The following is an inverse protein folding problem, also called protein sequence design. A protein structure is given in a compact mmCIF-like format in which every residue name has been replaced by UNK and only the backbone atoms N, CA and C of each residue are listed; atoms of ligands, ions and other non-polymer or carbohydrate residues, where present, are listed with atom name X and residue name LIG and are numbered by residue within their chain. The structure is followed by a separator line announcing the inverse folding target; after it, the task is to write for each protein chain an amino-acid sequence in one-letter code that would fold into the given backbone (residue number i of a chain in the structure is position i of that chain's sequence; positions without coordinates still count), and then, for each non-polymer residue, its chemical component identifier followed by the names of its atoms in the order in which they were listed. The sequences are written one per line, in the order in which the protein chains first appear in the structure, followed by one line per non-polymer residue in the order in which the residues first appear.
data_IF_417582104331
#
_entry.id   IF_417582104331
#
_cell.length_a   1.000
_cell.length_b   1.000
_cell.length_c   1.000
_cell.angle_alpha   90.00
_cell.angle_beta   90.00
_cell.angle_gamma   90.00
#
_symmetry.space_group_name_H-M   'P 1'
#
loop_
_entity.id
_entity.type
_entity.pdbx_description
1 polymer ?
#
# COMPACT_ATOMS: atom_id res chain seq x y z
N UNK A 1 6.72 -19.80 17.36
CA UNK A 1 6.96 -18.97 15.79
C UNK A 1 6.36 -17.39 16.54
N UNK A 2 7.42 -16.45 15.81
CA UNK A 2 7.24 -15.38 16.01
C UNK A 2 5.79 -14.81 15.32
N UNK A 3 5.20 -13.57 16.26
CA UNK A 3 3.90 -13.24 14.93
C UNK A 3 4.73 -12.14 13.97
N UNK A 4 5.70 -11.60 13.70
CA UNK A 4 6.57 -11.37 12.38
C UNK A 4 6.39 -12.47 11.54
N UNK A 5 6.51 -13.88 11.85
CA UNK A 5 6.88 -15.12 11.14
C UNK A 5 5.85 -15.73 10.98
N UNK A 6 4.68 -15.42 11.10
CA UNK A 6 3.11 -15.92 10.98
C UNK A 6 2.88 -14.77 9.81
N UNK A 7 2.85 -13.40 10.16
CA UNK A 7 2.53 -12.30 9.22
C UNK A 7 3.25 -12.85 7.86
N UNK A 8 4.49 -13.22 7.84
CA UNK A 8 5.22 -13.24 6.80
C UNK A 8 4.92 -14.75 5.82
N UNK A 9 5.23 -15.99 6.51
CA UNK A 9 4.25 -16.81 6.09
C UNK A 9 2.67 -16.63 5.55
N UNK A 10 1.70 -16.31 6.06
CA UNK A 10 0.81 -16.07 5.53
C UNK A 10 0.84 -15.52 4.32
N UNK A 11 1.44 -14.12 4.16
CA UNK A 11 1.82 -13.46 3.01
C UNK A 11 2.29 -14.11 1.97
N UNK A 12 3.70 -15.28 2.42
CA UNK A 12 4.44 -16.20 1.73
C UNK A 12 3.31 -17.03 0.79
N UNK A 13 2.34 -17.86 1.53
CA UNK A 13 1.45 -18.75 1.28
C UNK A 13 0.16 -18.15 0.31
N UNK A 14 -0.37 -16.85 0.51
CA UNK A 14 -0.93 -16.46 -0.55
C UNK A 14 -0.46 -15.81 -1.72
N UNK A 15 0.77 -15.24 -1.99
CA UNK A 15 1.64 -15.35 -2.89
C UNK A 15 1.88 -16.68 -3.70
N UNK A 16 2.00 -17.51 -3.04
CA UNK A 16 2.44 -19.14 -3.38
C UNK A 16 1.31 -19.79 -4.25
N UNK A 17 -0.25 -19.29 -3.73
CA UNK A 17 -0.97 -20.31 -4.36
C UNK A 17 -1.22 -21.75 -4.32
N UNK A 18 -0.96 -22.29 -3.03
CA UNK A 18 -0.81 -23.23 -2.76
C UNK A 18 0.55 -24.08 -3.76
N UNK A 19 1.62 -23.15 -3.74
CA UNK A 19 2.64 -23.86 -4.19
C UNK A 19 3.14 -24.76 -2.95
N UNK A 20 3.66 -26.07 -3.08
CA UNK A 20 4.53 -26.56 -2.20
C UNK A 20 6.03 -25.83 -2.22
N UNK A 21 7.04 -26.09 -0.94
CA UNK A 21 8.50 -25.70 -1.24
C UNK A 21 9.04 -25.84 -2.40
N UNK A 22 9.06 -27.21 -2.60
CA UNK A 22 9.48 -27.89 -4.11
C UNK A 22 9.25 -27.19 -4.99
N UNK A 23 7.84 -26.79 -5.47
CA UNK A 23 7.72 -26.05 -6.43
C UNK A 23 8.05 -24.68 -6.47
N UNK A 24 7.95 -23.84 -5.23
CA UNK A 24 8.72 -22.78 -5.10
C UNK A 24 10.22 -22.89 -5.23
N UNK A 25 11.27 -23.68 -4.49
CA UNK A 25 12.43 -23.92 -5.08
C UNK A 25 12.27 -23.98 -6.67
N UNK A 26 11.73 -24.90 -6.91
CA UNK A 26 11.68 -24.90 -9.02
C UNK A 26 11.57 -23.51 -9.32
N UNK A 27 10.29 -23.01 -9.27
CA UNK A 27 10.18 -21.32 -9.88
C UNK A 27 11.74 -20.55 -9.73
N UNK A 28 12.24 -20.55 -8.16
CA UNK A 28 12.94 -20.00 -7.65
C UNK A 28 14.47 -20.19 -8.59
N UNK A 29 14.68 -21.44 -9.09
CA UNK A 29 15.71 -21.97 -9.59
C UNK A 29 16.73 -22.09 -8.29
N UNK A 30 16.13 -22.62 -7.08
CA UNK A 30 17.52 -22.69 -5.96
C UNK A 30 17.04 -24.13 -5.54
N UNK A 31 17.80 -24.46 -4.54
CA UNK A 31 17.68 -25.62 -3.50
C UNK A 31 16.78 -25.76 -2.77
N UNK A 32 15.67 -26.85 -2.44
CA UNK A 32 15.02 -26.71 -1.70
C UNK A 32 14.96 -26.46 -0.18
N UNK A 33 16.50 -27.00 -0.13
CA UNK A 33 16.83 -26.69 1.42
C UNK A 33 17.03 -25.06 1.90
N UNK A 34 17.19 -24.36 0.68
CA UNK A 34 17.28 -23.06 0.57
C UNK A 34 16.32 -22.34 0.74
N UNK A 35 14.99 -22.82 0.07
CA UNK A 35 13.98 -22.19 0.63
C UNK A 35 13.14 -22.64 1.70
N UNK A 36 13.39 -23.40 2.58
CA UNK A 36 12.74 -23.94 3.96
C UNK A 36 13.76 -23.35 4.84
N UNK A 37 14.98 -23.12 4.73
CA UNK A 37 15.81 -22.27 6.06
C UNK A 37 15.63 -20.83 5.30
N UNK A 38 15.45 -20.42 4.31
CA UNK A 38 15.27 -18.62 4.80
C UNK A 38 13.72 -18.29 4.74
N UNK A 39 13.27 -19.01 3.91
CA UNK A 39 11.40 -18.57 4.16
C UNK A 39 10.84 -19.14 5.36
N UNK A 40 11.41 -19.80 5.76
CA UNK A 40 10.49 -21.15 6.96
C UNK A 40 11.46 -21.07 8.21
N UNK A 41 12.39 -21.39 8.38
CA UNK A 41 13.15 -21.37 9.49
C UNK A 41 13.90 -20.24 10.15
N UNK A 42 14.34 -19.22 9.25
CA UNK A 42 14.86 -18.20 9.78
C UNK A 42 13.84 -17.00 10.24
N UNK A 43 14.26 -16.49 11.35
CA UNK A 43 13.56 -15.66 12.36
C UNK A 43 14.49 -14.43 12.12
N UNK A 44 14.28 -13.36 11.41
CA UNK A 44 13.45 -12.81 9.93
C UNK A 44 13.90 -13.69 8.78
N UNK A 45 13.16 -13.82 8.11
CA UNK A 45 13.23 -14.37 6.83
C UNK A 45 14.47 -13.75 6.31
N UNK A 46 15.33 -14.36 5.37
CA UNK A 46 16.33 -13.84 4.38
C UNK A 46 16.24 -12.80 3.28
N UNK A 47 16.46 -11.83 3.57
CA UNK A 47 15.95 -10.77 2.77
C UNK A 47 16.33 -10.82 1.26
N UNK A 48 17.14 -11.25 1.01
CA UNK A 48 17.59 -11.57 -0.44
C UNK A 48 16.78 -12.69 -0.88
N UNK A 49 16.40 -13.75 -0.46
CA UNK A 49 15.63 -14.66 -1.06
C UNK A 49 14.05 -14.38 -0.84
N UNK A 50 13.84 -13.18 0.22
CA UNK A 50 12.04 -13.08 -0.11
C UNK A 50 12.04 -11.72 -0.97
N UNK A 51 13.21 -11.03 -1.81
CA UNK A 51 13.22 -10.26 -2.72
C UNK A 51 12.83 -11.22 -4.03
N UNK A 52 13.73 -12.15 -4.11
CA UNK A 52 13.86 -13.39 -5.11
C UNK A 52 12.51 -13.90 -5.68
N UNK A 53 11.95 -14.58 -4.29
CA UNK A 53 10.67 -15.12 -4.45
C UNK A 53 9.51 -14.04 -4.70
N UNK A 54 9.62 -12.60 -4.26
CA UNK A 54 8.64 -11.84 -4.83
C UNK A 54 8.59 -11.52 -6.18
N UNK A 55 9.95 -11.44 -6.65
CA UNK A 55 9.70 -11.56 -8.17
C UNK A 55 10.19 -12.89 -9.03
N UNK A 56 10.06 -13.84 -8.56
CA UNK A 56 10.07 -15.03 -9.36
C UNK A 56 8.25 -15.30 -9.23
N UNK A 57 7.14 -14.58 -8.84
CA UNK A 57 6.32 -14.54 -8.45
C UNK A 57 5.30 -13.18 -8.85
N UNK A 58 6.49 -12.84 -9.82
CA UNK A 58 5.88 -11.08 -9.86
C UNK A 58 4.85 -10.32 -9.53
N UNK A 59 5.08 -10.06 -8.16
CA UNK A 59 4.87 -9.39 -6.91
C UNK A 59 6.01 -8.09 -6.61
N UNK A 60 5.10 -7.34 -5.70
CA UNK A 60 6.08 -6.63 -5.19
C UNK A 60 7.09 -6.57 -4.13
N UNK A 61 8.57 -6.96 -4.34
CA UNK A 61 9.04 -7.67 -3.18
C UNK A 61 9.40 -6.41 -1.60
N UNK A 62 8.65 -5.24 -1.62
CA UNK A 62 8.53 -3.88 -0.96
C UNK A 62 7.27 -4.76 0.31
N UNK A 63 6.33 -5.34 -0.55
CA UNK A 63 5.20 -6.22 0.18
C UNK A 63 5.60 -7.20 1.13
N UNK A 64 6.71 -8.02 0.49
CA UNK A 64 7.48 -9.00 1.21
C UNK A 64 8.21 -9.23 2.26
N UNK A 65 8.83 -7.52 2.37
CA UNK A 65 9.76 -7.37 3.26
C UNK A 65 8.92 -6.45 4.26
N UNK A 66 7.90 -6.07 4.27
CA UNK A 66 6.91 -5.71 5.25
C UNK A 66 6.35 -7.22 5.53
N UNK A 67 6.16 -7.51 4.94
CA UNK A 67 5.19 -9.14 6.22
C UNK A 67 6.73 -9.13 6.54
N UNK A 68 7.92 -9.88 6.35
CA UNK A 68 8.81 -10.11 6.65
C UNK A 68 9.62 -9.27 8.13
N UNK A 69 8.72 -8.44 8.46
CA UNK A 69 9.08 -7.18 9.34
C UNK A 69 10.82 -6.58 9.34
N UNK A 70 11.09 -6.66 8.02
CA UNK A 70 12.77 -5.73 7.52
C UNK A 70 12.56 -4.85 7.22
N UNK A 71 11.09 -4.21 6.82
CA UNK A 71 10.67 -2.78 6.14
C UNK A 71 9.57 -2.65 7.16
N UNK A 72 9.45 -1.01 7.70
CA UNK A 72 8.03 -0.88 8.24
C UNK A 72 6.78 -0.32 7.15
N UNK A 73 5.55 -0.33 7.35
CA UNK A 73 4.61 0.07 6.58
C UNK A 73 5.22 1.06 6.43
N UNK A 74 5.34 2.26 7.23
CA UNK A 74 6.32 3.85 7.41
C UNK A 74 7.18 4.29 6.16
N UNK A 75 8.26 3.01 6.57
CA UNK A 75 8.95 3.40 5.25
C UNK A 75 9.03 3.03 3.84
N UNK A 76 7.83 2.26 3.99
CA UNK A 76 7.62 1.29 2.44
C UNK A 76 7.07 3.18 1.62
N UNK A 77 5.82 3.83 2.33
CA UNK A 77 4.79 4.62 2.44
C UNK A 77 5.70 5.86 2.20
N UNK A 78 7.05 5.97 2.84
CA UNK A 78 7.97 7.33 2.60
C UNK A 78 8.56 6.76 1.02
N UNK A 79 9.31 6.13 1.19
CA UNK A 79 9.56 5.77 -0.29
C UNK A 79 9.15 5.64 -1.54
N UNK A 80 7.82 5.37 -1.37
CA UNK A 80 6.58 5.40 -2.93
C UNK A 80 6.34 7.18 -2.68
N UNK A 81 6.41 7.45 -1.58
CA UNK A 81 5.76 8.88 -2.08
C UNK A 81 7.03 9.83 -2.26
N UNK A 82 8.57 9.61 -1.80
CA UNK A 82 9.25 10.69 -1.92
C UNK A 82 10.14 10.54 -3.72
N UNK A 83 9.64 9.70 -4.31
CA UNK A 83 10.31 9.12 -5.67
C UNK A 83 9.53 9.75 -6.86
N UNK A 84 7.82 9.40 -6.95
CA UNK A 84 6.83 10.56 -7.85
C UNK A 84 7.50 12.04 -7.69
N UNK A 85 7.68 12.43 -6.40
CA UNK A 85 7.67 14.28 -6.43
C UNK A 85 9.44 14.46 -6.71
N UNK A 86 10.03 14.10 -6.22
CA UNK A 86 11.77 14.22 -7.17
C UNK A 86 11.90 13.92 -8.32
N UNK A 87 11.08 13.04 -8.88
CA UNK A 87 10.99 12.80 -10.31
C UNK A 87 10.38 13.69 -11.25
N UNK A 88 9.33 14.24 -10.64
CA UNK A 88 8.35 15.28 -11.36
C UNK A 88 9.09 16.53 -12.02
N UNK A 89 8.36 17.04 -13.22
CA UNK A 89 8.82 18.19 -13.57
C UNK A 89 8.41 18.82 -13.05
N UNK A 90 8.86 20.35 -12.62
CA UNK A 90 8.32 21.57 -11.47
C UNK A 90 6.89 22.22 -12.84
N UNK A 91 6.71 21.65 -14.23
CA UNK A 91 5.73 21.57 -14.74
C UNK A 91 4.48 20.83 -14.56
N UNK A 92 5.19 19.51 -14.10
CA UNK A 92 3.88 18.82 -13.60
C UNK A 92 3.72 18.89 -11.83
N UNK A 93 4.70 19.07 -11.07
CA UNK A 93 4.35 19.16 -9.75
C UNK A 93 3.56 20.98 -10.05
N UNK A 94 3.19 22.25 -10.78
CA UNK A 94 2.59 23.17 -10.98
C UNK A 94 0.87 22.65 -11.20
N UNK A 95 1.09 21.74 -12.78
CA UNK A 95 0.07 20.88 -12.47
C UNK A 95 -0.61 20.08 -11.31
N UNK A 96 0.00 19.35 -10.82
CA UNK A 96 -0.59 19.30 -9.71
C UNK A 96 -1.14 19.81 -8.68
N UNK A 97 -0.58 20.78 -7.83
CA UNK A 97 -0.36 22.22 -7.45
C UNK A 97 -2.17 22.69 -7.97
N UNK A 98 -2.29 22.94 -9.22
CA UNK A 98 -3.37 23.99 -9.54
C UNK A 98 -4.46 23.04 -9.88
N UNK A 99 -5.01 21.71 -10.01
CA UNK A 99 -5.26 20.50 -9.98
C UNK A 99 -5.94 20.52 -8.46
N UNK A 100 -4.91 20.15 -7.09
CA UNK A 100 -5.32 20.15 -5.75
C UNK A 100 -6.05 21.27 -5.31
N UNK A 101 -6.20 22.62 -5.96
CA UNK A 101 -6.40 23.93 -5.60
C UNK A 101 -8.18 23.95 -5.89
N UNK A 102 -8.21 23.64 -7.36
CA UNK A 102 -9.25 23.35 -7.90
C UNK A 102 -10.12 22.47 -6.71
N UNK A 103 -9.65 21.43 -6.83
CA UNK A 103 -10.94 20.23 -6.04
C UNK A 103 -10.43 20.81 -4.86
N UNK A 104 -9.95 21.90 -3.78
CA UNK A 104 -10.18 22.40 -2.78
C UNK A 104 -11.30 23.16 -2.50
N UNK A 105 -11.50 24.23 -3.41
CA UNK A 105 -12.22 25.11 -3.99
C UNK A 105 -13.57 24.77 -4.22
N UNK A 106 -13.69 23.67 -4.98
CA UNK A 106 -14.88 22.95 -5.35
C UNK A 106 -15.79 22.25 -3.66
N UNK A 107 -14.90 21.72 -3.26
CA UNK A 107 -15.30 20.95 -2.00
C UNK A 107 -15.81 22.04 -0.89
N UNK A 108 -14.93 23.09 -0.81
CA UNK A 108 -15.56 24.11 0.32
C UNK A 108 -16.89 24.83 -0.59
N UNK A 109 -16.39 25.46 -1.91
CA UNK A 109 -17.85 25.64 -2.56
C UNK A 109 -19.63 25.38 -2.20
N UNK A 110 -19.22 23.49 -2.46
CA UNK A 110 -20.35 23.01 -2.50
C UNK A 110 -20.59 22.62 -0.78
N UNK A 111 -19.77 22.94 -0.12
CA UNK A 111 -20.17 22.98 1.66
C UNK A 111 -20.75 23.62 1.74
N UNK A 112 -20.45 24.94 1.65
CA UNK A 112 -21.01 26.38 1.45
C UNK A 112 -22.52 26.39 0.94
N UNK A 113 -22.65 26.22 -0.16
CA UNK A 113 -23.83 25.99 -1.19
C UNK A 113 -24.93 24.97 -0.28
N UNK A 114 -24.47 24.22 -0.03
CA UNK A 114 -25.28 23.16 0.89
C UNK A 114 -25.50 23.64 2.19
N UNK A 115 -25.30 24.15 2.70
CA UNK A 115 -25.03 25.19 4.27
C UNK A 115 -26.67 26.05 3.90
N UNK A 116 -25.93 26.82 2.73
CA UNK A 116 -27.22 27.89 2.01
C UNK A 116 -28.32 27.30 1.92
N UNK A 117 -28.71 26.60 1.18
CA UNK A 117 -30.06 25.69 0.87
C UNK A 117 -30.65 24.82 2.28
N UNK A 118 -29.82 24.58 3.41
CA UNK A 118 -30.43 24.31 4.24
C UNK A 118 -30.93 25.29 5.30
N UNK A 119 -30.19 26.38 5.38
CA UNK A 119 -30.80 27.78 6.14
C UNK A 119 -32.22 28.34 5.58
N UNK A 120 -32.14 28.19 4.06
CA UNK A 120 -33.07 28.60 3.28
C UNK A 120 -34.59 27.62 3.69
N UNK A 121 -34.57 26.50 3.44
CA UNK A 121 -35.49 25.43 3.74
C UNK A 121 -36.14 25.73 5.43
N UNK A 122 -34.75 25.92 6.18
CA UNK A 122 -35.37 26.26 7.72
C UNK A 122 -35.91 27.45 7.81
N UNK A 123 -35.77 28.57 7.25
CA UNK A 123 -36.72 29.84 7.60
C UNK A 123 -38.07 29.50 6.62
N UNK A 124 -38.26 28.77 5.48
CA UNK A 124 -39.43 28.77 4.73
C UNK A 124 -40.24 27.74 5.95
N UNK A 125 -40.01 27.05 6.52
CA UNK A 125 -40.68 26.05 7.02
C UNK A 125 -40.51 27.02 8.81
N UNK A 126 -40.24 27.68 8.99
CA UNK A 126 -40.44 28.76 9.88
C UNK A 126 -42.51 29.71 9.80
N UNK A 127 -41.58 29.49 8.99
CA UNK A 127 -42.69 31.24 7.69
C UNK A 127 -44.08 30.58 7.68
N UNK A 128 -44.48 29.21 7.88
CA UNK A 128 -45.52 28.18 6.98
C UNK A 128 -46.13 27.93 8.63
N UNK A 129 -46.02 28.45 9.57
CA UNK A 129 -46.19 27.75 11.04
C UNK A 129 -46.94 28.87 11.56
N UNK A 130 -46.49 30.22 11.15
CA UNK A 130 -47.00 31.03 11.93
C UNK A 130 -48.22 31.84 10.79
#
# INVERSE_FOLDING_TARGET
MSERMERFLEWRNRVADGDSERAIAARMGIGNNRVGRHLRESDPPVAETVIEFARAYGVNPVDGLVAAGLVSQEEALRAAASEPLRSASTLQLLEELTRREREHLRETGTEAEAGKRRRRRAGIAEGLLT
#
